data_IF_616780264701
#
_entry.id   IF_616780264701
#
_cell.length_a   1.000
_cell.length_b   1.000
_cell.length_c   1.000
_cell.angle_alpha   90.00
_cell.angle_beta   90.00
_cell.angle_gamma   90.00
#
_symmetry.space_group_name_H-M   'P 1'
#
loop_
_entity.id
_entity.type
_entity.pdbx_description
1 polymer ?
#
# COMPACT_ATOMS: atom_id res chain seq x y z
N UNK A 1 -3.96 8.40 13.40
CA UNK A 1 -5.03 9.37 12.80
C UNK A 1 -5.44 10.29 13.73
N UNK A 2 -6.12 11.34 13.24
CA UNK A 2 -6.92 11.84 14.39
C UNK A 2 -8.16 11.91 14.15
N UNK A 3 -8.94 12.23 14.99
CA UNK A 3 -10.39 12.13 15.39
C UNK A 3 -11.30 12.27 14.42
N UNK A 4 -10.97 13.16 13.52
CA UNK A 4 -11.59 13.47 11.98
C UNK A 4 -11.27 12.75 10.28
N UNK A 5 -10.33 12.20 10.60
CA UNK A 5 -9.23 11.86 9.17
C UNK A 5 -9.62 10.51 9.38
N UNK A 6 -9.28 9.75 8.61
CA UNK A 6 -9.43 8.59 7.49
C UNK A 6 -8.63 8.62 6.26
N UNK A 7 -7.57 7.52 6.46
CA UNK A 7 -6.44 6.85 5.45
C UNK A 7 -5.44 8.20 4.74
N UNK A 8 -4.68 8.05 4.63
CA UNK A 8 -3.48 9.04 3.80
C UNK A 8 -3.51 8.94 2.45
N UNK A 9 -2.76 9.75 1.68
CA UNK A 9 -2.94 10.15 0.30
C UNK A 9 -1.45 9.48 -0.27
N UNK A 10 -1.14 8.89 -1.02
CA UNK A 10 -0.21 7.37 -1.16
C UNK A 10 1.60 8.96 -1.76
N UNK A 11 0.57 9.69 -2.21
CA UNK A 11 2.15 10.90 -2.89
C UNK A 11 2.28 11.47 -1.75
N UNK A 12 1.94 11.38 -0.73
CA UNK A 12 3.02 11.81 0.69
C UNK A 12 2.71 10.94 1.74
N UNK A 13 3.99 9.86 1.26
CA UNK A 13 4.83 9.11 1.71
C UNK A 13 4.76 9.47 3.19
N UNK A 14 4.58 8.05 4.27
CA UNK A 14 5.47 8.29 5.63
C UNK A 14 5.21 7.02 6.18
N UNK A 15 7.24 6.87 6.25
CA UNK A 15 7.13 5.53 6.87
C UNK A 15 7.41 5.35 8.00
N UNK A 16 6.97 6.13 8.84
CA UNK A 16 6.22 5.88 10.42
C UNK A 16 5.05 5.29 10.30
N UNK A 17 4.15 5.47 9.60
CA UNK A 17 3.17 4.93 9.23
C UNK A 17 2.94 3.22 9.08
N UNK A 18 2.69 2.51 10.55
CA UNK A 18 3.10 0.81 10.09
C UNK A 18 2.08 0.21 9.14
N UNK A 19 0.79 0.79 9.30
CA UNK A 19 -0.70 0.29 9.13
C UNK A 19 -0.77 1.03 7.51
N UNK A 20 0.43 1.20 6.76
CA UNK A 20 0.13 1.80 5.21
C UNK A 20 -0.97 1.05 4.22
N UNK A 21 -0.62 -0.04 4.35
CA UNK A 21 -1.29 -1.17 3.42
C UNK A 21 -2.83 -0.66 3.37
N UNK A 22 -3.90 -0.48 4.82
CA UNK A 22 -5.02 -0.08 4.91
C UNK A 22 -5.25 1.93 5.40
N UNK A 23 -4.37 2.43 5.59
CA UNK A 23 -4.21 3.84 5.26
C UNK A 23 -4.16 4.00 4.11
N UNK A 24 -3.49 3.59 3.58
CA UNK A 24 -3.54 4.57 1.65
C UNK A 24 -4.61 3.54 0.54
N UNK A 25 -4.88 2.24 1.19
CA UNK A 25 -5.48 1.18 0.10
C UNK A 25 -6.93 1.13 0.69
N UNK A 26 -6.81 0.64 2.21
CA UNK A 26 -7.99 -0.19 2.51
C UNK A 26 -8.55 -1.26 2.00
N UNK A 27 -9.63 -1.53 1.69
CA UNK A 27 -10.53 -2.85 0.51
C UNK A 27 -9.86 -2.97 -0.87
N UNK A 28 -9.08 -1.89 -1.20
CA UNK A 28 -8.54 -2.10 -2.67
C UNK A 28 -7.10 -3.24 -2.65
N UNK A 29 -6.31 -2.93 -1.56
CA UNK A 29 -5.36 -3.58 -1.58
C UNK A 29 -4.57 -4.69 -2.04
N UNK A 30 -5.88 -6.06 -1.46
CA UNK A 30 -6.01 -7.25 -1.74
C UNK A 30 -6.35 -7.53 -3.47
N UNK A 31 -6.78 -6.48 -3.90
CA UNK A 31 -6.98 -6.18 -5.42
C UNK A 31 -5.87 -5.87 -5.92
N UNK A 32 -5.15 -5.21 -5.49
CA UNK A 32 -3.46 -4.35 -5.76
C UNK A 32 -2.14 -5.48 -5.84
N UNK A 33 -2.56 -6.27 -4.61
CA UNK A 33 -1.56 -7.51 -4.76
C UNK A 33 -2.46 -8.16 -5.92
N UNK A 34 -3.39 -8.43 -5.96
CA UNK A 34 -3.39 -9.62 -7.64
C UNK A 34 -2.81 -8.86 -8.46
N UNK A 35 -2.99 -8.06 -8.79
CA UNK A 35 -2.54 -7.07 -10.19
C UNK A 35 -0.84 -6.88 -10.02
N UNK A 36 -0.27 -6.71 -8.88
CA UNK A 36 1.25 -6.96 -8.58
C UNK A 36 1.55 -8.26 -8.82
N UNK A 37 1.01 -9.15 -8.66
CA UNK A 37 1.30 -10.52 -8.68
C UNK A 37 1.13 -10.87 -10.51
N UNK A 38 0.12 -10.74 -11.29
CA UNK A 38 -0.07 -10.42 -12.42
C UNK A 38 1.32 -9.84 -13.48
N UNK A 39 1.80 -8.75 -12.78
CA UNK A 39 2.16 -7.78 -13.50
C UNK A 39 3.87 -7.33 -13.47
N UNK A 40 3.98 -7.66 -12.08
CA UNK A 40 5.24 -7.83 -11.32
C UNK A 40 5.62 -9.11 -10.97
N UNK A 41 5.43 -10.36 -11.15
CA UNK A 41 5.65 -11.16 -10.37
C UNK A 41 7.10 -11.36 -9.58
N UNK A 42 8.12 -10.92 -10.33
CA UNK A 42 9.60 -11.04 -9.48
C UNK A 42 10.08 -9.94 -8.78
N UNK A 43 9.04 -9.18 -8.70
CA UNK A 43 8.31 -8.07 -7.41
C UNK A 43 10.04 -7.04 -7.36
N UNK A 44 10.46 -6.95 -8.60
CA UNK A 44 11.16 -6.02 -9.31
C UNK A 44 11.64 -4.46 -8.74
N UNK A 45 9.84 -3.97 -8.97
CA UNK A 45 9.38 -2.58 -8.23
C UNK A 45 9.40 -3.14 -6.89
N UNK A 46 10.48 -2.62 -6.31
CA UNK A 46 9.93 -3.05 -4.18
C UNK A 46 10.49 -1.77 -3.96
N UNK A 47 10.19 -1.24 -2.69
CA UNK A 47 10.43 0.04 -2.05
C UNK A 47 9.66 -0.36 -0.59
N UNK A 48 10.10 0.25 0.84
CA UNK A 48 9.51 0.52 1.78
C UNK A 48 8.47 0.07 2.35
N UNK A 49 7.39 0.94 1.40
CA UNK A 49 5.85 0.75 1.18
C UNK A 49 5.25 0.18 -0.19
N UNK A 50 5.98 0.09 -0.57
CA UNK A 50 5.55 -1.01 -2.35
C UNK A 50 4.33 -2.01 -1.77
N UNK A 51 3.72 -2.37 -2.33
CA UNK A 51 2.42 -3.32 -2.88
C UNK A 51 3.46 -4.94 -2.72
N UNK A 52 2.75 -5.70 -1.62
CA UNK A 52 3.86 -7.00 -1.26
C UNK A 52 3.45 -7.76 -2.77
N UNK A 53 3.81 -8.85 -2.90
CA UNK A 53 3.04 -10.39 -3.26
C UNK A 53 2.80 -11.09 -2.34
N UNK A 54 1.35 -11.94 -2.81
CA UNK A 54 0.89 -12.74 -1.69
C UNK A 54 1.67 -13.50 -1.10
#
# INVERSE_FOLDING_TARGET
MLPFTKGVYVNTPDLSIKNWPDAYFSCSFDRLMKVKAKYDPKNVFNFPQSIPLF
#
